data_IF_163588466880
#
_entry.id   IF_163588466880
#
_cell.length_a   1.000
_cell.length_b   1.000
_cell.length_c   1.000
_cell.angle_alpha   90.00
_cell.angle_beta   90.00
_cell.angle_gamma   90.00
#
_symmetry.space_group_name_H-M   'P 1'
#
loop_
_entity.id
_entity.type
_entity.pdbx_description
1 polymer ?
#
# COMPACT_ATOMS: atom_id res chain seq x y z
N UNK A 1 37.62 -3.79 19.11
CA UNK A 1 36.97 -2.52 18.95
C UNK A 1 36.89 -2.00 17.70
N UNK A 2 37.27 -2.74 16.50
CA UNK A 2 37.00 -2.02 15.00
C UNK A 2 35.89 -2.27 14.73
N UNK A 3 35.37 -3.60 15.30
CA UNK A 3 34.45 -4.32 14.72
C UNK A 3 33.39 -3.55 15.83
N UNK A 4 33.19 -3.19 16.38
CA UNK A 4 31.71 -2.80 16.95
C UNK A 4 31.52 -1.41 16.66
N UNK A 5 33.15 -0.68 16.23
CA UNK A 5 32.51 0.81 15.66
C UNK A 5 31.83 0.77 14.06
N UNK A 6 32.11 -0.27 13.14
CA UNK A 6 31.15 -0.70 12.07
C UNK A 6 29.76 -0.93 12.32
N UNK A 7 29.87 -1.31 13.14
CA UNK A 7 28.28 -2.35 13.62
C UNK A 7 27.33 -1.02 13.89
N UNK A 8 27.61 0.44 14.98
CA UNK A 8 27.63 1.54 15.33
C UNK A 8 27.46 2.04 13.98
N UNK A 9 28.00 1.99 12.96
CA UNK A 9 27.99 3.64 11.54
C UNK A 9 26.75 2.58 10.88
N UNK A 10 26.79 1.25 10.57
CA UNK A 10 25.39 0.49 10.15
C UNK A 10 24.18 0.75 10.83
N UNK A 11 24.05 0.92 12.33
CA UNK A 11 23.00 0.90 12.75
C UNK A 11 22.46 2.39 12.90
N UNK A 12 23.38 3.47 12.46
CA UNK A 12 23.31 4.86 12.19
C UNK A 12 22.50 5.14 10.89
N UNK A 13 23.03 4.61 10.07
CA UNK A 13 22.38 4.90 8.82
C UNK A 13 20.94 4.18 8.32
N UNK A 14 20.47 3.10 8.91
CA UNK A 14 18.93 2.54 9.30
C UNK A 14 18.04 3.45 9.58
N UNK A 15 18.30 4.74 10.50
CA UNK A 15 17.53 5.74 11.17
C UNK A 15 16.48 6.65 10.16
N UNK A 16 17.21 6.48 9.18
CA UNK A 16 16.40 7.31 8.05
C UNK A 16 14.80 7.59 7.64
N UNK A 17 14.11 6.83 8.11
CA UNK A 17 12.46 7.24 7.98
C UNK A 17 12.11 8.19 9.03
N UNK A 18 11.29 8.90 8.09
CA UNK A 18 10.74 9.78 8.47
C UNK A 18 8.67 10.19 8.27
N UNK A 19 8.14 10.38 9.15
CA UNK A 19 7.01 10.41 9.29
C UNK A 19 6.97 11.44 7.87
N UNK A 20 6.11 11.54 6.94
CA UNK A 20 5.61 12.38 5.94
C UNK A 20 4.77 13.18 6.38
N UNK A 21 4.34 14.55 6.22
CA UNK A 21 3.97 15.12 6.65
C UNK A 21 2.20 15.59 5.80
N UNK A 22 1.15 15.59 6.66
CA UNK A 22 -0.18 15.10 5.63
C UNK A 22 -0.23 15.68 4.26
N UNK A 23 0.53 16.86 4.11
CA UNK A 23 0.28 17.94 3.21
C UNK A 23 1.27 17.28 1.76
N UNK A 24 2.55 17.18 2.73
CA UNK A 24 3.67 16.82 1.72
C UNK A 24 3.32 15.08 0.56
N UNK A 25 2.24 14.60 1.07
CA UNK A 25 1.53 13.29 0.90
C UNK A 25 0.38 13.39 -0.70
N UNK A 26 0.22 14.66 -0.80
CA UNK A 26 -0.18 14.65 -1.88
C UNK A 26 0.67 14.75 -3.31
N UNK A 27 1.89 14.77 -3.01
CA UNK A 27 2.72 14.84 -4.16
C UNK A 27 3.33 13.37 -3.90
N UNK A 28 3.02 12.48 -3.28
CA UNK A 28 3.84 11.07 -3.30
C UNK A 28 2.18 10.19 -3.37
N UNK A 29 1.23 10.72 -2.99
CA UNK A 29 -0.40 10.24 -3.72
C UNK A 29 -0.74 9.69 -4.75
N UNK A 30 0.21 8.32 -5.38
CA UNK A 30 -0.33 8.23 -6.71
C UNK A 30 -1.80 8.05 -6.47
N UNK A 31 -2.63 8.57 -7.45
CA UNK A 31 -4.08 8.16 -7.92
C UNK A 31 -4.31 6.52 -8.22
N UNK A 32 -3.27 6.02 -8.79
CA UNK A 32 -3.18 4.31 -9.18
C UNK A 32 -2.86 3.93 -7.75
N UNK A 33 -2.35 4.29 -6.27
CA UNK A 33 -2.22 3.65 -5.45
C UNK A 33 -3.33 3.73 -4.27
N UNK A 34 -4.53 4.53 -4.77
CA UNK A 34 -5.78 4.24 -4.40
C UNK A 34 -6.47 2.54 -4.23
N UNK A 35 -6.83 2.24 -3.15
CA UNK A 35 -7.33 0.87 -2.79
C UNK A 35 -9.00 0.70 -3.30
N UNK A 36 -8.88 1.30 -4.48
CA UNK A 36 -10.43 1.57 -4.96
C UNK A 36 -10.43 0.93 -6.66
N UNK A 37 -11.57 -0.06 -7.38
CA UNK A 37 -11.33 0.01 -8.43
C UNK A 37 -12.11 0.99 -9.89
N UNK A 38 -11.05 1.00 -10.67
CA UNK A 38 -11.16 2.50 -11.80
C UNK A 38 -12.98 2.30 -11.95
N UNK A 39 -13.27 3.24 -12.24
CA UNK A 39 -14.98 3.10 -13.01
C UNK A 39 -14.99 2.13 -14.22
N UNK A 40 -13.98 2.33 -15.18
CA UNK A 40 -13.57 1.68 -15.87
C UNK A 40 -13.70 -0.02 -15.63
N UNK A 41 -13.38 -0.53 -14.95
CA UNK A 41 -12.71 -1.79 -14.30
C UNK A 41 -13.87 -2.78 -13.74
N UNK A 42 -15.57 -1.66 -13.52
CA UNK A 42 -17.00 -2.10 -13.20
C UNK A 42 -17.07 -3.52 -13.64
N UNK A 43 -16.82 -3.44 -15.07
CA UNK A 43 -17.38 -4.43 -16.10
C UNK A 43 -16.84 -5.95 -15.85
N UNK A 44 -15.14 -5.50 -15.95
CA UNK A 44 -14.36 -7.05 -15.69
C UNK A 44 -14.52 -7.46 -14.45
N UNK A 45 -14.29 -6.83 -12.93
CA UNK A 45 -14.85 -6.82 -11.80
C UNK A 45 -16.10 -7.83 -11.62
N UNK A 46 -17.35 -7.48 -12.50
CA UNK A 46 -18.58 -8.11 -12.43
C UNK A 46 -18.25 -9.36 -13.22
N UNK A 47 -17.74 -9.68 -13.89
CA UNK A 47 -17.16 -11.00 -14.72
C UNK A 47 -16.47 -11.36 -14.04
N UNK A 48 -15.55 -11.26 -13.32
CA UNK A 48 -14.73 -12.14 -12.42
C UNK A 48 -15.53 -12.68 -10.78
N UNK A 49 -16.36 -11.91 -10.41
CA UNK A 49 -17.18 -12.28 -9.61
C UNK A 49 -18.15 -13.22 -10.06
N UNK A 50 -19.40 -13.04 -11.12
CA UNK A 50 -20.23 -13.97 -11.38
C UNK A 50 -19.38 -14.96 -11.88
N UNK A 51 -18.18 -15.21 -12.38
CA UNK A 51 -17.84 -16.34 -13.01
C UNK A 51 -16.70 -17.03 -11.63
N UNK A 52 -16.10 -16.38 -11.08
CA UNK A 52 -15.35 -17.57 -10.07
C UNK A 52 -15.67 -16.92 -8.42
N UNK A 53 -16.69 -16.14 -8.69
CA UNK A 53 -16.73 -15.87 -7.05
C UNK A 53 -16.06 -15.04 -6.46
N UNK A 54 -15.50 -13.96 -6.97
CA UNK A 54 -13.87 -13.13 -6.64
C UNK A 54 -14.55 -12.29 -5.59
N UNK A 55 -13.61 -12.25 -4.75
CA UNK A 55 -13.68 -11.18 -3.72
C UNK A 55 -12.53 -10.14 -4.11
N UNK A 56 -12.67 -9.18 -4.29
CA UNK A 56 -11.56 -8.13 -5.03
C UNK A 56 -10.89 -6.86 -3.20
N UNK A 57 -10.21 -6.94 -3.36
CA UNK A 57 -9.35 -5.89 -2.12
C UNK A 57 -9.68 -4.59 -2.57
N UNK A 58 -10.64 -4.46 -2.97
CA UNK A 58 -11.01 -2.85 -3.32
C UNK A 58 -11.36 -1.85 -2.71
N UNK A 59 -11.15 -2.04 -1.49
CA UNK A 59 -11.28 -0.79 -0.39
C UNK A 59 -12.45 -0.68 -0.03
N UNK A 60 -13.74 -1.17 -0.47
CA UNK A 60 -15.31 -1.34 -0.72
C UNK A 60 -16.10 -1.66 0.08
N UNK A 61 -17.02 -1.74 0.80
CA UNK A 61 -17.99 -2.85 1.48
C UNK A 61 -17.93 -4.47 1.18
N UNK A 62 -17.77 -4.21 -0.07
CA UNK A 62 -17.78 -5.63 -1.06
C UNK A 62 -16.73 -6.39 -1.11
N UNK A 63 -15.76 -5.84 -1.08
CA UNK A 63 -14.16 -5.85 -0.89
C UNK A 63 -13.54 -6.94 0.13
N UNK A 64 -13.84 -7.68 0.51
CA UNK A 64 -13.20 -8.47 1.71
C UNK A 64 -11.80 -8.89 1.30
N UNK A 65 -10.82 -8.02 1.76
CA UNK A 65 -9.57 -7.46 2.09
C UNK A 65 -9.44 -7.92 3.51
N UNK A 66 -8.48 -9.25 4.19
CA UNK A 66 -8.16 -8.84 5.27
C UNK A 66 -8.16 -7.65 5.63
N UNK A 67 -8.52 -6.89 6.24
CA UNK A 67 -8.13 -4.98 6.85
C UNK A 67 -7.16 -5.44 7.62
N UNK A 68 -6.18 -5.47 6.89
CA UNK A 68 -5.01 -4.68 7.23
C UNK A 68 -4.62 -3.05 6.77
N UNK A 69 -5.33 -2.69 7.73
CA UNK A 69 -4.59 -1.07 8.37
C UNK A 69 -3.41 -1.17 9.15
#
# INVERSE_FOLDING_TARGET
MNRLALFIIVLVTLQSCVAVKEYDKLYINDPDMKLAAKPSEKYETTFQVYREAAAGANGGKTGGGCGCN
#
